data_IF_901865963987
#
_entry.id   IF_901865963987
#
_cell.length_a   1.000
_cell.length_b   1.000
_cell.length_c   1.000
_cell.angle_alpha   90.00
_cell.angle_beta   90.00
_cell.angle_gamma   90.00
#
_symmetry.space_group_name_H-M   'P 1'
#
loop_
_entity.id
_entity.type
_entity.pdbx_description
1 polymer ?
#
# COMPACT_ATOMS: atom_id res chain seq x y z
N UNK A 1 9.77 -16.33 -3.75
CA UNK A 1 9.79 -15.82 -2.47
C UNK A 1 9.77 -16.86 -1.36
N UNK A 2 10.83 -16.88 -0.41
CA UNK A 2 10.96 -17.71 0.83
C UNK A 2 9.98 -17.04 2.06
N UNK A 3 9.86 -17.46 3.03
CA UNK A 3 9.56 -17.17 4.55
C UNK A 3 10.55 -15.84 5.03
N UNK A 4 11.46 -16.08 4.54
CA UNK A 4 12.92 -15.23 5.09
C UNK A 4 12.34 -13.68 4.50
N UNK A 5 12.08 -13.94 3.14
CA UNK A 5 11.77 -12.96 2.31
C UNK A 5 10.45 -11.93 2.67
N UNK A 6 9.90 -12.28 3.22
CA UNK A 6 8.86 -11.99 3.51
C UNK A 6 8.68 -10.74 5.01
N UNK A 7 8.43 -9.67 4.42
CA UNK A 7 8.53 -9.01 6.25
C UNK A 7 7.30 -9.33 7.54
N UNK A 8 8.48 -8.99 8.44
CA UNK A 8 7.93 -9.00 9.85
C UNK A 8 6.89 -10.73 9.84
N UNK A 9 5.53 -10.74 10.73
CA UNK A 9 5.11 -12.14 10.78
C UNK A 9 5.87 -13.10 11.02
N UNK A 10 7.04 -13.15 12.25
CA UNK A 10 7.54 -14.50 12.46
C UNK A 10 6.52 -15.40 13.07
N UNK A 11 5.28 -15.13 14.06
CA UNK A 11 4.15 -15.87 14.73
C UNK A 11 3.18 -16.92 13.33
N UNK A 12 3.38 -16.15 12.78
CA UNK A 12 2.03 -16.88 11.29
C UNK A 12 3.44 -17.52 10.05
N UNK A 13 4.70 -17.04 9.86
CA UNK A 13 6.07 -17.97 9.29
C UNK A 13 5.98 -19.47 10.37
N UNK A 14 5.93 -19.27 11.56
CA UNK A 14 6.25 -20.29 12.22
C UNK A 14 4.93 -21.81 12.73
N UNK A 15 3.79 -20.95 12.79
CA UNK A 15 2.54 -21.34 12.31
C UNK A 15 2.57 -22.37 11.09
N UNK A 16 2.88 -21.39 9.60
CA UNK A 16 2.91 -22.29 8.77
C UNK A 16 3.80 -23.80 8.61
N UNK A 17 5.60 -22.99 9.25
CA UNK A 17 5.98 -24.47 9.01
C UNK A 17 5.73 -25.48 10.08
N UNK A 18 4.91 -25.15 11.22
CA UNK A 18 4.35 -26.05 12.06
C UNK A 18 3.05 -27.10 11.48
N UNK A 19 2.52 -26.29 10.63
CA UNK A 19 1.39 -27.01 9.78
C UNK A 19 1.86 -28.13 8.83
N UNK A 20 2.61 -27.64 8.12
CA UNK A 20 3.64 -28.36 7.12
C UNK A 20 3.99 -29.48 7.86
N UNK A 21 4.84 -29.26 8.64
CA UNK A 21 6.10 -30.45 9.93
C UNK A 21 4.74 -31.50 10.18
N UNK A 22 4.00 -30.94 10.57
CA UNK A 22 3.04 -31.81 11.11
C UNK A 22 1.64 -32.73 9.65
N UNK A 23 1.87 -32.27 8.67
CA UNK A 23 1.23 -32.61 8.21
C UNK A 23 -0.54 -32.18 8.10
N UNK A 24 -0.85 -31.29 8.90
CA UNK A 24 -1.92 -30.81 9.03
C UNK A 24 -2.63 -29.43 8.41
N UNK A 25 -2.61 -29.19 7.19
CA UNK A 25 -2.79 -28.58 6.48
C UNK A 25 -4.10 -27.94 6.12
N UNK A 26 -5.01 -27.03 6.30
CA UNK A 26 -5.94 -27.13 5.79
C UNK A 26 -6.35 -26.32 4.75
N UNK A 27 -7.40 -27.10 4.12
CA UNK A 27 -8.11 -26.90 3.10
C UNK A 27 -8.40 -25.59 2.76
N UNK A 28 -8.70 -25.04 3.33
CA UNK A 28 -9.42 -23.46 3.17
C UNK A 28 -8.94 -22.77 3.79
N UNK A 29 -7.97 -21.23 3.33
CA UNK A 29 -7.57 -20.70 4.65
C UNK A 29 -8.23 -19.25 3.83
N UNK A 30 -8.43 -18.24 5.29
CA UNK A 30 -8.84 -16.84 4.59
C UNK A 30 -7.68 -15.95 5.40
N UNK A 31 -6.97 -15.22 4.41
CA UNK A 31 -5.81 -14.18 4.97
C UNK A 31 -6.71 -13.00 4.87
N UNK A 32 -6.25 -12.42 6.19
CA UNK A 32 -7.48 -11.01 6.23
C UNK A 32 -5.72 -9.82 6.92
N UNK A 33 -6.42 -8.88 6.10
CA UNK A 33 -5.16 -7.99 6.26
C UNK A 33 -5.11 -6.49 5.14
N UNK A 34 -4.87 -5.56 5.49
CA UNK A 34 -4.76 -4.23 4.43
C UNK A 34 -3.39 -4.64 3.72
N UNK A 35 -3.66 -3.77 2.53
CA UNK A 35 -2.58 -3.37 1.79
C UNK A 35 -0.86 -3.45 2.11
N UNK A 36 -0.19 -3.76 1.69
CA UNK A 36 1.21 -3.66 2.34
C UNK A 36 1.60 -4.50 3.05
N UNK A 37 0.74 -5.13 4.10
CA UNK A 37 0.99 -6.09 5.24
C UNK A 37 1.54 -7.41 4.91
N UNK A 38 1.45 -7.53 3.28
CA UNK A 38 2.21 -9.04 3.42
C UNK A 38 1.58 -9.96 2.66
N UNK A 39 -0.05 -10.15 2.84
CA UNK A 39 -0.68 -11.07 2.25
C UNK A 39 -0.45 -12.19 1.12
N UNK A 40 -0.20 -11.21 0.02
CA UNK A 40 0.49 -12.34 -1.25
C UNK A 40 1.87 -12.63 -0.83
N UNK A 41 3.13 -11.88 -0.66
CA UNK A 41 4.08 -12.75 -0.14
C UNK A 41 4.32 -14.02 0.97
N UNK A 42 2.97 -13.97 1.29
CA UNK A 42 3.06 -14.56 2.66
C UNK A 42 2.49 -16.29 1.68
N UNK A 43 1.36 -15.81 1.16
CA UNK A 43 0.31 -16.94 0.55
C UNK A 43 1.43 -17.64 -0.58
N UNK A 44 2.25 -17.07 -1.32
CA UNK A 44 3.46 -17.40 -1.95
C UNK A 44 4.16 -18.05 -1.82
N UNK A 45 5.07 -17.60 -0.39
CA UNK A 45 5.99 -18.33 0.66
C UNK A 45 5.55 -19.41 0.70
N UNK A 46 4.46 -19.50 1.60
CA UNK A 46 3.24 -20.52 2.11
C UNK A 46 3.36 -21.65 0.73
N UNK A 47 3.01 -21.28 -0.33
CA UNK A 47 2.59 -22.27 -1.60
C UNK A 47 4.40 -23.00 -1.96
N UNK A 48 4.75 -22.26 -1.54
CA UNK A 48 6.36 -22.72 -2.01
C UNK A 48 7.02 -24.13 -0.98
N UNK A 49 6.51 -23.50 0.10
CA UNK A 49 6.84 -24.40 1.33
C UNK A 49 6.14 -26.10 1.17
N UNK A 50 4.87 -25.41 0.56
CA UNK A 50 3.73 -27.24 0.57
C UNK A 50 4.67 -27.83 -0.54
N UNK A 51 4.56 -27.26 -1.90
CA UNK A 51 4.85 -27.78 -2.66
C UNK A 51 6.16 -28.38 -3.09
N UNK A 52 7.14 -27.77 -2.39
CA UNK A 52 8.43 -28.53 -2.53
C UNK A 52 8.80 -29.22 -1.31
N UNK A 53 7.60 -29.33 0.00
CA UNK A 53 7.90 -30.11 1.03
C UNK A 53 8.53 -31.44 0.88
N UNK A 54 7.95 -32.25 -0.77
CA UNK A 54 7.60 -33.71 -0.77
C UNK A 54 9.47 -33.63 -1.26
N UNK A 55 9.82 -33.19 -1.78
CA UNK A 55 11.08 -33.18 -2.17
C UNK A 55 12.28 -32.97 -0.86
N UNK A 56 13.44 -33.67 -0.90
CA UNK A 56 14.54 -33.62 -0.56
C UNK A 56 15.46 -32.46 -1.16
N UNK A 57 16.00 -31.32 0.14
CA UNK A 57 16.50 -29.84 0.26
C UNK A 57 17.86 -30.32 -0.46
N UNK A 58 18.13 -29.21 -1.74
CA UNK A 58 18.60 -29.55 -2.95
C UNK A 58 18.96 -30.55 -3.98
N UNK A 59 17.83 -31.34 -3.65
CA UNK A 59 17.70 -31.88 -4.42
C UNK A 59 17.36 -31.47 -6.37
N UNK A 60 18.21 -32.02 -7.00
CA UNK A 60 17.54 -31.25 -8.55
C UNK A 60 16.16 -31.39 -8.83
N UNK A 61 15.17 -31.92 -8.59
CA UNK A 61 13.56 -31.44 -8.44
C UNK A 61 13.29 -30.40 -7.40
N UNK A 62 14.06 -30.62 -6.14
CA UNK A 62 13.20 -29.27 -5.62
C UNK A 62 14.35 -28.34 -5.63
N UNK A 63 14.72 -27.92 -6.70
CA UNK A 63 15.44 -26.91 -7.50
C UNK A 63 14.98 -26.37 -8.24
N UNK A 64 14.29 -27.54 -8.95
CA UNK A 64 13.60 -27.66 -10.43
C UNK A 64 12.05 -26.76 -9.76
N UNK A 65 11.76 -27.06 -8.90
CA UNK A 65 10.14 -26.76 -8.18
C UNK A 65 10.61 -25.52 -7.70
N UNK A 66 11.26 -24.54 -6.39
CA UNK A 66 11.76 -23.61 -6.49
C UNK A 66 12.17 -22.76 -7.85
N UNK A 67 12.56 -23.23 -8.64
CA UNK A 67 12.58 -22.13 -10.19
C UNK A 67 11.21 -21.78 -10.81
N UNK A 68 10.57 -22.92 -10.86
CA UNK A 68 9.14 -23.24 -11.19
C UNK A 68 8.32 -21.67 -10.27
N UNK A 69 8.13 -22.16 -8.78
CA UNK A 69 7.59 -21.12 -8.08
C UNK A 69 7.88 -20.02 -8.42
N UNK A 70 9.50 -19.44 -8.16
CA UNK A 70 10.01 -18.25 -8.35
C UNK A 70 9.75 -17.28 -9.46
N UNK A 71 8.86 -18.35 -10.97
CA UNK A 71 8.84 -18.12 -11.99
C UNK A 71 7.34 -17.46 -11.86
N UNK A 72 6.61 -17.92 -10.92
CA UNK A 72 5.27 -18.27 -10.56
C UNK A 72 4.49 -19.07 -11.71
N UNK A 73 5.29 -20.43 -12.42
CA UNK A 73 4.73 -21.06 -13.49
C UNK A 73 4.68 -22.35 -13.45
N UNK A 74 4.85 -22.44 -11.50
CA UNK A 74 4.19 -24.05 -11.59
C UNK A 74 2.91 -24.84 -11.53
N UNK A 75 2.68 -25.94 -11.98
CA UNK A 75 1.67 -26.40 -12.92
C UNK A 75 0.73 -26.39 -11.73
N UNK A 76 0.96 -26.98 -10.44
CA UNK A 76 -0.05 -27.10 -9.43
C UNK A 76 -0.17 -25.90 -8.26
N UNK A 77 0.29 -24.34 -8.94
CA UNK A 77 0.29 -23.45 -8.64
C UNK A 77 -0.86 -22.69 -9.01
N UNK A 78 -1.72 -22.07 -9.14
CA UNK A 78 -2.92 -21.31 -9.54
C UNK A 78 -3.40 -19.75 -8.73
N UNK A 79 -3.50 -18.67 -9.71
CA UNK A 79 -4.11 -17.55 -9.24
C UNK A 79 -5.21 -16.94 -10.00
N UNK A 80 -6.01 -16.41 -9.07
CA UNK A 80 -7.29 -15.84 -9.52
C UNK A 80 -7.08 -14.36 -8.80
N UNK A 81 -7.48 -13.36 -9.59
CA UNK A 81 -7.51 -11.96 -9.48
C UNK A 81 -8.36 -11.22 -10.27
N UNK A 82 -8.39 -9.91 -9.16
CA UNK A 82 -9.14 -9.22 -10.17
C UNK A 82 -9.06 -8.95 -11.47
N UNK A 83 -9.73 -9.07 -12.64
CA UNK A 83 -10.01 -8.93 -13.87
C UNK A 83 -10.99 -7.37 -14.57
N UNK A 84 -10.90 -7.41 -15.50
CA UNK A 84 -11.76 -6.61 -16.13
C UNK A 84 -11.37 -6.27 -17.94
N UNK A 85 -12.66 -6.00 -18.77
CA UNK A 85 -12.43 -5.92 -20.09
C UNK A 85 -11.38 -4.89 -20.71
N UNK A 86 -10.12 -5.13 -21.16
CA UNK A 86 -9.02 -4.35 -22.00
C UNK A 86 -9.66 -4.38 -23.29
N UNK A 87 -8.43 -3.35 -24.13
CA UNK A 87 -8.30 -3.34 -25.07
C UNK A 87 -8.41 -4.79 -26.32
N UNK A 88 -7.60 -5.66 -25.69
CA UNK A 88 -7.22 -6.95 -26.09
C UNK A 88 -8.25 -8.07 -25.71
N UNK A 89 -8.67 -8.14 -24.42
CA UNK A 89 -10.07 -8.60 -24.16
C UNK A 89 -10.81 -8.18 -23.97
N UNK A 90 -12.01 -8.52 -25.00
CA UNK A 90 -13.09 -7.59 -24.73
C UNK A 90 -14.59 -8.63 -24.73
N UNK A 91 -14.26 -9.96 -23.82
CA UNK A 91 -15.66 -10.39 -23.16
C UNK A 91 -15.10 -11.18 -22.81
N UNK A 92 -15.76 -11.86 -21.44
CA UNK A 92 -15.16 -13.02 -20.79
C UNK A 92 -13.82 -12.92 -19.85
N UNK A 93 -13.38 -11.87 -19.33
CA UNK A 93 -12.45 -11.77 -18.88
C UNK A 93 -12.08 -12.31 -17.27
N UNK A 94 -10.93 -13.06 -18.18
CA UNK A 94 -10.78 -14.12 -16.62
C UNK A 94 -9.19 -14.67 -16.39
N UNK A 95 -8.34 -14.52 -15.34
CA UNK A 95 -7.44 -14.27 -14.63
C UNK A 95 -6.53 -15.07 -15.50
N UNK A 96 -6.39 -16.36 -16.33
CA UNK A 96 -5.83 -17.23 -16.98
C UNK A 96 -5.39 -16.04 -18.50
N UNK A 97 -6.02 -15.21 -18.63
CA UNK A 97 -5.74 -14.53 -19.82
C UNK A 97 -4.75 -13.35 -20.00
N UNK A 98 -4.24 -13.28 -18.29
CA UNK A 98 -3.59 -11.31 -17.86
C UNK A 98 -2.46 -12.56 -16.82
N UNK A 99 -2.25 -14.09 -17.13
CA UNK A 99 -0.80 -14.23 -16.40
C UNK A 99 0.79 -13.90 -16.31
N UNK A 100 0.81 -13.33 -17.87
CA UNK A 100 2.04 -12.50 -18.30
C UNK A 100 2.17 -11.45 -17.56
N UNK A 101 0.82 -10.45 -17.35
CA UNK A 101 1.16 -9.35 -16.80
C UNK A 101 0.96 -9.60 -15.05
N UNK A 102 0.48 -10.55 -15.07
CA UNK A 102 0.45 -10.90 -12.70
C UNK A 102 1.75 -11.24 -12.52
N UNK A 103 2.37 -12.16 -13.62
CA UNK A 103 3.90 -12.82 -12.94
C UNK A 103 4.52 -11.35 -12.82
N UNK A 104 4.79 -10.38 -14.01
CA UNK A 104 5.21 -9.52 -13.98
C UNK A 104 5.04 -8.63 -12.48
N UNK A 105 3.74 -8.03 -12.39
CA UNK A 105 3.17 -7.21 -11.19
C UNK A 105 3.69 -7.71 -10.12
N UNK A 106 3.57 -9.23 -9.28
CA UNK A 106 3.98 -10.14 -8.43
C UNK A 106 5.12 -9.65 -8.23
N UNK A 107 6.41 -10.11 -9.21
CA UNK A 107 8.03 -9.65 -9.10
C UNK A 107 8.33 -8.56 -9.04
N UNK A 108 7.39 -7.04 -9.73
CA UNK A 108 7.70 -5.89 -9.07
C UNK A 108 7.51 -5.61 -8.04
N UNK A 109 6.31 -5.80 -7.49
CA UNK A 109 5.46 -5.51 -6.45
C UNK A 109 4.85 -6.18 -5.92
N UNK A 110 5.49 -6.98 -5.27
CA UNK A 110 4.62 -8.22 -4.53
C UNK A 110 3.87 -7.63 -3.36
N UNK A 111 4.20 -6.54 -2.56
CA UNK A 111 2.99 -5.56 -1.80
C UNK A 111 2.08 -5.13 -2.46
N UNK A 112 1.93 -5.03 -3.87
CA UNK A 112 0.95 -3.71 -4.67
C UNK A 112 -0.40 -4.26 -4.31
N UNK A 113 -0.89 -2.87 -4.57
CA UNK A 113 -2.35 -3.17 -4.41
C UNK A 113 -2.90 -2.85 -5.12
N UNK A 114 -4.49 -3.34 -5.54
CA UNK A 114 -5.26 -3.72 -6.42
C UNK A 114 -5.28 -2.46 -7.15
N UNK A 115 -5.08 -1.00 -7.06
CA UNK A 115 -4.88 -0.16 -7.90
C UNK A 115 -3.97 -0.21 -9.13
N UNK A 116 -2.59 -0.55 -8.36
CA UNK A 116 -1.45 -0.25 -9.09
C UNK A 116 -1.41 -2.09 -10.23
N UNK A 117 -2.24 -2.73 -9.71
CA UNK A 117 -2.71 -4.04 -11.02
C UNK A 117 -3.61 -3.73 -11.65
N UNK A 118 -4.62 -2.91 -11.36
CA UNK A 118 -5.39 -2.13 -12.47
C UNK A 118 -4.77 -1.52 -13.50
N UNK A 119 -3.73 -0.29 -13.02
CA UNK A 119 -3.30 0.71 -13.87
C UNK A 119 -2.51 -0.47 -14.89
N UNK A 120 -0.97 -1.14 -14.26
CA UNK A 120 -0.82 -2.51 -14.93
C UNK A 120 -1.63 -2.87 -16.44
N UNK A 121 -2.61 -2.67 -16.27
CA UNK A 121 -3.79 -3.63 -16.94
C UNK A 121 -3.92 -2.24 -18.00
N UNK A 122 -4.03 -1.43 -17.66
CA UNK A 122 -4.95 -0.08 -18.38
C UNK A 122 -6.19 0.37 -18.08
N UNK A 123 -6.49 -0.27 -16.96
CA UNK A 123 -8.16 -0.26 -16.81
C UNK A 123 -8.23 0.54 -15.61
N UNK A 124 -7.85 0.96 -14.52
CA UNK A 124 -7.42 1.97 -13.52
C UNK A 124 -8.73 2.63 -13.02
N UNK A 125 -9.42 3.26 -14.37
CA UNK A 125 -10.60 3.63 -14.72
C UNK A 125 -12.07 2.24 -14.26
N UNK A 126 -11.95 1.06 -14.32
CA UNK A 126 -12.70 0.59 -14.03
C UNK A 126 -12.57 -0.66 -12.94
N UNK A 127 -13.72 -1.03 -12.77
CA UNK A 127 -13.70 -1.69 -11.12
C UNK A 127 -13.17 -3.38 -11.52
N UNK A 128 -11.82 -3.99 -10.59
CA UNK A 128 -11.53 -5.25 -11.29
C UNK A 128 -12.35 -6.00 -10.40
N UNK A 129 -12.93 -7.37 -10.78
CA UNK A 129 -13.81 -8.23 -10.48
C UNK A 129 -13.69 -9.47 -10.46
N UNK A 130 -13.59 -10.29 -10.26
CA UNK A 130 -13.92 -12.19 -10.16
C UNK A 130 -15.03 -12.51 -10.11
N UNK A 131 -15.76 -12.60 -11.36
CA UNK A 131 -16.80 -12.83 -11.97
C UNK A 131 -17.04 -14.56 -12.03
N UNK A 132 -18.71 -15.20 -12.44
CA UNK A 132 -18.71 -16.48 -12.86
C UNK A 132 -18.30 -17.61 -13.84
N UNK A 133 -17.42 -16.57 -14.60
CA UNK A 133 -16.57 -17.17 -15.74
C UNK A 133 -15.32 -17.72 -14.72
N UNK A 134 -15.12 -16.93 -14.07
CA UNK A 134 -13.70 -17.08 -13.22
C UNK A 134 -13.96 -18.45 -12.55
N UNK A 135 -15.23 -18.66 -11.55
CA UNK A 135 -15.31 -19.76 -11.05
C UNK A 135 -15.66 -21.20 -11.85
N UNK A 136 -15.88 -21.06 -13.14
CA UNK A 136 -15.60 -21.95 -13.96
C UNK A 136 -14.68 -22.90 -14.36
N UNK A 137 -13.47 -21.72 -13.95
CA UNK A 137 -12.11 -22.07 -14.57
C UNK A 137 -11.57 -22.43 -13.25
N UNK A 138 -11.96 -21.89 -12.42
CA UNK A 138 -11.43 -22.84 -10.61
C UNK A 138 -12.04 -24.19 -10.83
N UNK A 139 -13.33 -24.30 -10.93
CA UNK A 139 -13.72 -25.65 -10.94
C UNK A 139 -12.97 -26.29 -12.08
N UNK A 140 -12.86 -26.32 -12.95
CA UNK A 140 -12.07 -26.75 -13.99
C UNK A 140 -10.80 -27.28 -13.57
N UNK A 141 -10.23 -26.47 -13.14
CA UNK A 141 -8.89 -26.35 -12.82
C UNK A 141 -8.54 -27.60 -11.94
N UNK A 142 -9.85 -27.36 -10.82
CA UNK A 142 -9.31 -28.05 -9.13
C UNK A 142 -9.80 -29.55 -9.46
N UNK A 143 -10.36 -29.69 -10.54
CA UNK A 143 -11.13 -31.38 -11.04
C UNK A 143 -9.86 -31.88 -11.44
N UNK A 144 -9.02 -31.27 -12.35
CA UNK A 144 -7.84 -32.01 -12.58
C UNK A 144 -6.54 -32.63 -11.29
N UNK A 145 -6.22 -33.97 -11.72
CA UNK A 145 -5.10 -34.09 -10.65
C UNK A 145 -3.93 -33.34 -10.97
N UNK A 146 -3.74 -33.28 -9.64
CA UNK A 146 -1.74 -32.59 -9.33
C UNK A 146 -1.17 -33.48 -10.32
N UNK A 147 -0.60 -32.24 -11.14
CA UNK A 147 0.39 -32.61 -12.31
C UNK A 147 1.64 -33.40 -11.59
N UNK A 148 2.19 -32.72 -10.57
CA UNK A 148 3.25 -33.33 -9.65
C UNK A 148 2.92 -33.85 -8.70
N UNK A 149 1.60 -34.69 -8.34
CA UNK A 149 1.02 -35.58 -7.70
C UNK A 149 1.27 -34.87 -5.77
N UNK A 150 1.88 -33.75 -5.90
CA UNK A 150 1.36 -32.91 -4.39
C UNK A 150 0.42 -32.66 -4.44
N UNK A 151 -0.12 -31.40 -3.24
CA UNK A 151 -0.42 -30.57 -3.09
C UNK A 151 -0.81 -29.62 -4.68
N UNK A 152 -1.99 -29.45 -4.63
CA UNK A 152 -2.51 -28.27 -5.53
C UNK A 152 -3.02 -27.02 -4.66
N UNK A 153 -2.48 -25.48 -5.58
CA UNK A 153 -2.87 -24.73 -4.54
C UNK A 153 -3.23 -23.65 -5.62
N UNK A 154 -4.00 -22.79 -5.01
CA UNK A 154 -4.77 -21.82 -5.84
C UNK A 154 -5.19 -20.84 -4.64
N UNK A 155 -4.37 -19.84 -5.06
CA UNK A 155 -4.64 -18.29 -4.87
C UNK A 155 -5.09 -17.46 -5.14
N UNK A 156 -6.77 -17.13 -4.52
CA UNK A 156 -7.20 -16.07 -4.74
C UNK A 156 -6.68 -14.69 -3.77
N UNK A 157 -6.39 -13.76 -4.94
CA UNK A 157 -6.07 -12.17 -4.69
C UNK A 157 -7.35 -11.96 -4.65
N UNK A 158 -7.89 -10.83 -3.65
CA UNK A 158 -8.60 -9.93 -3.20
C UNK A 158 -10.05 -10.69 -3.81
N UNK A 159 -10.34 -11.71 -2.83
CA UNK A 159 -11.46 -12.59 -2.86
C UNK A 159 -12.94 -11.66 -3.02
N UNK A 160 -13.01 -10.69 -1.92
CA UNK A 160 -14.19 -9.63 -1.60
C UNK A 160 -14.46 -9.29 -3.16
N UNK A 161 -13.40 -9.11 -3.77
CA UNK A 161 -13.70 -8.48 -5.70
C UNK A 161 -14.75 -9.76 -5.95
N UNK A 162 -15.25 -11.20 -5.45
CA UNK A 162 -15.99 -12.25 -6.41
C UNK A 162 -17.10 -11.18 -6.23
N UNK A 163 -17.65 -11.51 -7.48
CA UNK A 163 -19.14 -10.99 -7.16
C UNK A 163 -19.92 -12.31 -6.41
N UNK A 164 -21.27 -12.17 -6.29
CA UNK A 164 -22.42 -13.10 -5.72
C UNK A 164 -22.02 -14.68 -6.20
N UNK A 165 -22.85 -14.96 -7.80
CA UNK A 165 -22.54 -15.21 -8.55
C UNK A 165 -21.36 -16.57 -8.28
N UNK A 166 -20.09 -16.04 -8.42
CA UNK A 166 -18.94 -16.60 -8.11
C UNK A 166 -18.79 -17.22 -7.20
N UNK A 167 -19.11 -16.10 -6.04
CA UNK A 167 -18.90 -16.49 -4.66
C UNK A 167 -19.64 -17.81 -4.07
N UNK A 168 -21.49 -18.06 -5.06
CA UNK A 168 -21.92 -19.00 -4.28
C UNK A 168 -21.35 -20.09 -4.79
N UNK A 169 -20.71 -19.92 -6.34
CA UNK A 169 -20.79 -21.29 -7.07
C UNK A 169 -19.22 -21.92 -6.70
N UNK A 170 -18.44 -21.23 -6.44
CA UNK A 170 -17.31 -21.68 -5.44
C UNK A 170 -17.21 -22.54 -3.90
N UNK A 171 -18.51 -22.39 -3.23
CA UNK A 171 -18.56 -23.08 -1.98
C UNK A 171 -18.54 -24.40 -1.86
N UNK A 172 -19.66 -25.36 -3.14
CA UNK A 172 -18.74 -26.50 -2.96
C UNK A 172 -17.45 -26.93 -2.87
N UNK A 173 -16.63 -25.95 -3.70
CA UNK A 173 -15.08 -26.87 -3.50
C UNK A 173 -14.60 -26.07 -1.90
N UNK A 174 -14.91 -25.03 -1.69
CA UNK A 174 -14.71 -24.65 -0.28
C UNK A 174 -14.81 -25.35 1.15
N UNK A 175 -16.16 -26.11 0.67
CA UNK A 175 -16.26 -27.00 1.48
C UNK A 175 -15.48 -28.59 1.53
N UNK A 176 -15.86 -29.05 0.54
CA UNK A 176 -15.02 -30.33 -0.14
C UNK A 176 -14.35 -30.45 -1.34
N UNK A 177 -13.04 -29.69 -1.13
CA UNK A 177 -11.87 -29.66 -2.11
C UNK A 177 -11.39 -30.87 -2.61
N UNK A 178 -10.70 -31.47 -3.82
CA UNK A 178 -10.23 -33.05 -3.79
C UNK A 178 -9.50 -32.84 -2.96
N UNK A 179 -8.95 -34.17 -2.80
CA UNK A 179 -7.82 -34.44 -2.11
C UNK A 179 -6.50 -33.21 -2.80
N UNK A 180 -5.69 -33.09 -1.73
CA UNK A 180 -4.46 -32.04 -1.41
C UNK A 180 -5.04 -31.01 -2.37
N UNK A 181 -5.95 -30.02 -2.33
CA UNK A 181 -5.74 -28.90 -2.66
C UNK A 181 -6.51 -28.36 -1.66
N UNK A 182 -5.71 -27.04 -1.50
CA UNK A 182 -5.16 -25.99 -0.58
C UNK A 182 -5.89 -24.45 -1.49
N UNK A 183 -7.06 -23.94 -0.67
CA UNK A 183 -7.15 -22.78 -1.64
C UNK A 183 -6.94 -21.40 -0.27
N UNK A 184 -6.22 -20.83 -0.81
CA UNK A 184 -6.00 -19.59 0.24
C UNK A 184 -6.46 -18.17 -0.45
N UNK A 185 -7.80 -17.55 0.07
CA UNK A 185 -8.24 -16.33 0.01
C UNK A 185 -7.60 -15.35 0.71
N UNK A 186 -6.98 -14.43 0.10
CA UNK A 186 -6.87 -12.88 0.34
C UNK A 186 -7.44 -12.03 0.45
N UNK A 187 -7.72 -11.08 1.74
CA UNK A 187 -9.19 -10.15 1.38
C UNK A 187 -8.50 -8.38 2.55
N UNK A 188 -8.92 -7.63 2.14
CA UNK A 188 -8.86 -6.67 2.58
C UNK A 188 -9.79 -6.33 3.43
N UNK A 189 -11.09 -6.61 2.99
CA UNK A 189 -12.37 -6.40 3.31
C UNK A 189 -12.92 -8.00 3.66
N UNK A 190 -12.83 -8.24 4.96
CA UNK A 190 -13.53 -9.50 5.20
C UNK A 190 -14.88 -9.12 5.13
N UNK A 191 -15.93 -8.34 5.53
CA UNK A 191 -17.53 -7.92 5.96
C UNK A 191 -17.90 -8.02 4.65
N UNK A 192 -17.08 -8.23 3.27
CA UNK A 192 -17.97 -8.23 1.95
C UNK A 192 -17.58 -9.37 1.82
N UNK A 193 -17.19 -10.61 2.15
CA UNK A 193 -17.33 -11.56 1.59
C UNK A 193 -18.66 -12.10 2.20
N UNK A 194 -19.24 -13.36 1.53
CA UNK A 194 -20.32 -14.37 1.90
C UNK A 194 -19.72 -14.55 3.30
N UNK A 195 -21.21 -14.70 4.49
CA UNK A 195 -20.84 -15.56 5.55
C UNK A 195 -20.61 -16.71 5.80
N UNK A 196 -21.10 -17.31 4.34
CA UNK A 196 -20.66 -18.79 3.80
C UNK A 196 -19.23 -19.07 3.74
N UNK A 197 -18.39 -18.51 2.69
CA UNK A 197 -17.32 -18.36 2.84
C UNK A 197 -16.50 -18.66 4.53
N UNK A 198 -16.54 -17.54 5.04
CA UNK A 198 -16.37 -17.21 6.59
C UNK A 198 -16.09 -18.65 7.43
N UNK A 199 -17.47 -19.51 7.76
CA UNK A 199 -17.87 -20.10 8.32
C UNK A 199 -16.72 -21.35 8.06
N UNK A 200 -16.20 -21.74 6.63
CA UNK A 200 -15.45 -22.59 5.98
C UNK A 200 -13.91 -22.54 5.84
N UNK A 201 -13.62 -21.37 6.48
CA UNK A 201 -12.49 -20.72 5.96
C UNK A 201 -11.37 -20.81 7.30
N UNK A 202 -10.46 -20.87 6.98
CA UNK A 202 -9.82 -21.04 8.90
C UNK A 202 -9.37 -19.51 8.54
N UNK A 203 -9.37 -18.81 9.48
CA UNK A 203 -9.17 -17.05 9.29
C UNK A 203 -7.60 -17.06 10.05
N UNK A 204 -6.66 -16.48 9.43
CA UNK A 204 -5.61 -15.72 10.16
C UNK A 204 -5.56 -14.10 9.58
N UNK A 205 -5.07 -13.35 10.15
CA UNK A 205 -5.09 -12.01 10.19
C UNK A 205 -3.50 -11.73 10.39
N UNK A 206 -3.25 -10.88 9.75
CA UNK A 206 -2.05 -10.20 9.27
C UNK A 206 -2.44 -8.96 9.60
N UNK A 207 -1.65 -8.64 10.63
CA UNK A 207 -1.28 -7.22 11.38
C UNK A 207 -1.26 -5.99 10.63
N UNK A 208 -0.95 -4.83 10.86
CA UNK A 208 -0.01 -4.16 9.92
C UNK A 208 1.98 -4.64 10.18
N UNK A 209 2.28 -3.92 9.50
CA UNK A 209 4.00 -3.97 10.10
C UNK A 209 4.47 -3.42 11.17
N UNK A 210 5.47 -3.51 11.77
CA UNK A 210 5.80 -2.87 12.67
C UNK A 210 6.87 -1.90 12.42
N UNK A 211 7.36 -0.34 12.62
CA UNK A 211 8.26 0.42 12.10
C UNK A 211 9.33 -0.46 12.26
N UNK A 212 9.71 -0.75 13.19
CA UNK A 212 11.17 -1.61 13.17
C UNK A 212 11.32 -2.78 11.73
N UNK A 213 10.56 -3.50 11.08
CA UNK A 213 10.19 -4.36 10.43
C UNK A 213 10.10 -3.67 8.88
N UNK A 214 9.56 -2.31 8.80
CA UNK A 214 9.80 -1.53 7.44
C UNK A 214 11.08 -1.31 7.44
N UNK A 215 11.44 -0.27 8.40
CA UNK A 215 12.39 0.08 8.41
C UNK A 215 13.87 -0.82 8.17
N UNK A 216 13.77 -1.64 8.66
CA UNK A 216 14.88 -2.76 9.15
C UNK A 216 15.24 -2.74 7.51
N UNK A 217 13.80 -3.79 6.59
CA UNK A 217 13.72 -3.90 5.15
C UNK A 217 14.39 -2.62 4.23
N UNK A 218 13.90 -1.35 4.41
CA UNK A 218 14.18 -0.42 3.87
C UNK A 218 15.86 -0.10 3.65
N UNK A 219 16.30 -0.71 4.91
CA UNK A 219 18.00 -0.29 5.38
C UNK A 219 18.73 -1.39 4.54
N UNK A 220 18.05 -2.70 4.72
CA UNK A 220 19.02 -4.12 4.52
C UNK A 220 18.96 -4.12 2.95
N UNK A 221 17.61 -4.02 2.50
CA UNK A 221 17.14 -4.51 0.76
C UNK A 221 17.47 -3.23 -0.16
N UNK A 222 17.11 -1.95 0.36
CA UNK A 222 17.01 -0.85 -0.68
C UNK A 222 18.07 0.01 -0.08
N UNK A 223 18.75 -0.30 0.41
CA UNK A 223 20.44 0.58 0.76
C UNK A 223 19.84 1.86 1.90
N UNK A 224 18.41 2.49 2.27
CA UNK A 224 18.34 3.52 2.82
C UNK A 224 18.82 4.07 4.01
N UNK A 225 19.00 5.02 4.00
CA UNK A 225 20.41 5.24 4.88
C UNK A 225 18.86 5.28 6.60
N UNK A 226 19.35 4.69 7.68
CA UNK A 226 18.18 4.32 8.73
C UNK A 226 17.37 5.48 9.28
N UNK A 227 17.78 6.48 9.37
CA UNK A 227 17.11 7.98 9.88
C UNK A 227 15.93 7.98 9.13
N UNK A 228 16.37 8.17 7.59
CA UNK A 228 15.18 8.46 6.68
C UNK A 228 14.18 7.21 6.42
N UNK A 229 14.81 6.01 7.11
CA UNK A 229 14.27 4.27 6.84
C UNK A 229 12.93 4.63 7.94
N UNK A 230 13.34 5.08 8.87
CA UNK A 230 12.45 5.07 10.18
C UNK A 230 11.30 6.67 10.16
N UNK A 231 12.09 7.41 9.18
CA UNK A 231 10.99 8.37 8.83
C UNK A 231 10.06 7.95 8.06
N UNK A 232 10.17 6.78 6.76
CA UNK A 232 9.34 6.33 6.21
C UNK A 232 8.68 5.23 6.85
N UNK A 233 8.94 4.64 7.75
CA UNK A 233 8.57 3.35 8.22
C UNK A 233 6.97 4.31 9.25
N UNK A 234 7.53 4.96 9.75
CA UNK A 234 6.48 5.84 10.49
C UNK A 234 5.38 6.21 9.54
N UNK A 235 5.52 6.95 8.75
CA UNK A 235 4.47 7.61 7.83
C UNK A 235 3.98 6.93 7.28
N UNK A 236 4.25 5.68 6.84
CA UNK A 236 3.67 4.59 6.25
C UNK A 236 2.78 3.93 6.94
N UNK A 237 2.40 3.90 8.39
CA UNK A 237 1.33 3.69 9.24
C UNK A 237 1.29 2.04 9.32
N UNK A 238 2.60 1.01 8.79
CA UNK A 238 2.89 -0.45 8.72
C UNK A 238 1.57 -0.86 7.35
N UNK A 239 1.98 -0.28 6.24
CA UNK A 239 2.04 -0.16 4.68
C UNK A 239 3.27 -0.31 4.29
N UNK A 240 4.03 -1.56 3.64
CA UNK A 240 5.13 -1.23 3.39
C UNK A 240 5.10 -1.03 1.47
N UNK A 241 3.67 -0.85 1.10
CA UNK A 241 3.66 -0.59 -0.42
C UNK A 241 3.64 1.10 0.15
N UNK A 242 2.64 1.49 0.68
CA UNK A 242 3.12 3.39 0.98
C UNK A 242 4.46 3.65 1.41
N UNK A 243 5.18 2.70 1.81
CA UNK A 243 6.76 3.02 2.50
C UNK A 243 7.30 2.85 1.26
N UNK A 244 7.05 2.46 0.22
CA UNK A 244 7.67 2.34 -1.24
C UNK A 244 7.62 3.77 -1.89
N UNK A 245 6.38 3.94 -1.99
CA UNK A 245 6.07 4.86 -2.58
C UNK A 245 6.41 6.89 -1.98
N UNK A 246 6.52 6.65 -0.61
CA UNK A 246 7.24 7.72 -0.04
C UNK A 246 8.44 7.69 -0.73
N UNK A 247 8.87 6.22 -0.32
CA UNK A 247 10.72 6.09 -1.08
C UNK A 247 10.89 6.64 -2.67
N UNK A 248 10.33 6.29 -3.06
CA UNK A 248 9.71 6.65 -4.75
C UNK A 248 10.28 8.37 -4.81
N UNK A 249 9.27 8.98 -4.04
CA UNK A 249 8.76 10.47 -4.26
C UNK A 249 9.74 11.15 -2.98
N UNK A 250 10.41 10.56 -2.30
CA UNK A 250 11.11 11.29 -1.42
C UNK A 250 12.36 12.33 -2.17
N UNK A 251 12.78 12.43 -3.27
CA UNK A 251 13.23 13.30 -4.55
C UNK A 251 12.53 15.05 -3.97
N UNK A 252 10.98 14.48 -4.41
CA UNK A 252 10.20 15.92 -4.46
C UNK A 252 9.84 16.44 -3.21
N UNK A 253 10.52 15.67 -1.57
CA UNK A 253 9.95 16.15 -0.27
C UNK A 253 11.53 17.49 0.28
N UNK A 254 12.63 17.51 -0.54
CA UNK A 254 13.34 18.22 -0.67
C UNK A 254 12.81 19.77 -1.45
N UNK A 255 12.45 19.58 -2.13
CA UNK A 255 12.07 20.91 -3.04
C UNK A 255 10.44 21.02 -2.63
N UNK A 256 9.81 20.20 -1.73
CA UNK A 256 9.02 20.97 -1.13
C UNK A 256 9.43 21.64 0.29
N UNK A 257 10.40 21.09 0.92
CA UNK A 257 10.62 21.79 2.12
C UNK A 257 11.17 23.36 1.56
N UNK A 258 11.92 23.21 0.50
CA UNK A 258 12.13 24.56 -0.04
C UNK A 258 10.98 25.34 -0.48
N UNK A 259 10.08 25.01 -0.69
CA UNK A 259 8.84 25.86 -1.11
C UNK A 259 8.28 26.05 0.38
N UNK A 260 8.10 25.17 1.21
CA UNK A 260 7.27 25.76 2.38
C UNK A 260 8.19 26.37 2.78
N UNK A 261 9.35 26.53 3.30
CA UNK A 261 10.29 27.53 3.84
C UNK A 261 10.51 28.88 3.59
N UNK A 262 9.69 29.00 2.26
CA UNK A 262 10.19 29.94 1.44
C UNK A 262 9.01 30.71 1.89
N UNK A 263 7.54 29.73 1.93
CA UNK A 263 6.46 30.38 2.29
C UNK A 263 6.26 30.51 3.06
N UNK A 264 6.11 29.81 4.38
CA UNK A 264 6.17 30.66 5.73
C UNK A 264 6.87 32.03 6.13
N UNK A 265 8.10 31.94 5.71
CA UNK A 265 9.17 33.05 5.79
C UNK A 265 8.44 34.46 4.90
N UNK A 266 7.61 34.35 3.83
CA UNK A 266 7.33 35.32 3.29
C UNK A 266 6.19 35.46 3.96
N UNK A 267 4.69 34.35 4.18
CA UNK A 267 3.88 34.74 5.07
C UNK A 267 4.07 35.90 6.54
N UNK A 268 5.18 34.98 7.02
CA UNK A 268 5.51 36.09 8.40
C UNK A 268 5.85 37.50 7.88
N UNK A 269 6.60 37.62 6.92
CA UNK A 269 7.11 38.73 6.67
C UNK A 269 5.88 40.13 6.18
N UNK A 270 5.25 39.31 5.35
CA UNK A 270 4.29 40.13 4.58
C UNK A 270 3.17 41.03 5.62
N UNK A 271 3.42 40.63 7.11
CA UNK A 271 2.10 41.69 7.64
C UNK A 271 2.99 42.64 8.09
N UNK A 272 2.47 43.82 7.63
CA UNK A 272 2.95 45.20 7.38
C UNK A 272 4.26 45.39 6.35
N UNK A 273 4.45 44.61 5.55
CA UNK A 273 5.24 45.04 4.32
C UNK A 273 4.78 44.41 3.19
N UNK A 274 4.45 45.77 2.28
CA UNK A 274 3.74 45.54 1.11
C UNK A 274 4.45 44.48 -0.48
N UNK A 275 6.04 44.97 -0.24
CA UNK A 275 6.74 43.68 -0.77
C UNK A 275 6.66 42.64 -0.82
N UNK A 276 6.28 42.13 0.47
CA UNK A 276 6.36 40.30 1.00
C UNK A 276 5.34 39.94 0.24
N UNK A 277 4.18 41.07 -0.11
CA UNK A 277 3.00 40.37 -0.29
C UNK A 277 2.69 40.03 -1.83
N UNK A 278 3.91 40.92 -2.72
CA UNK A 278 4.11 40.43 -3.85
C UNK A 278 5.03 39.31 -4.52
N UNK A 279 5.97 39.10 -3.41
CA UNK A 279 6.42 38.10 -3.12
C UNK A 279 5.89 36.60 -2.54
N UNK A 280 4.69 36.39 -2.36
CA UNK A 280 3.59 35.69 -1.53
C UNK A 280 2.74 35.53 -3.48
N UNK A 281 2.22 36.59 -3.96
CA UNK A 281 1.70 36.48 -5.15
C UNK A 281 2.73 35.99 -6.25
N UNK A 282 4.01 35.71 -6.20
CA UNK A 282 4.72 35.39 -7.11
C UNK A 282 5.02 33.87 -7.20
N UNK A 283 5.66 33.41 -5.76
CA UNK A 283 5.47 32.03 -4.99
C UNK A 283 4.13 31.16 -5.75
N UNK A 284 2.70 31.85 -5.11
CA UNK A 284 1.46 31.25 -5.80
C UNK A 284 1.24 30.87 -7.25
N UNK A 285 2.19 32.16 -7.80
CA UNK A 285 2.21 31.68 -9.14
C UNK A 285 3.25 30.75 -9.72
N UNK A 286 4.07 30.43 -9.20
CA UNK A 286 5.19 29.34 -9.22
C UNK A 286 4.03 27.85 -9.29
N UNK A 287 3.60 28.09 -7.88
CA UNK A 287 3.18 27.00 -7.21
C UNK A 287 1.72 26.55 -8.17
N UNK A 288 1.51 27.17 -8.57
CA UNK A 288 0.05 26.96 -9.60
C UNK A 288 0.48 26.69 -10.99
N UNK A 289 1.72 26.83 -11.48
CA UNK A 289 2.47 26.58 -12.52
C UNK A 289 2.84 24.58 -12.77
N UNK A 290 2.76 24.06 -11.56
CA UNK A 290 3.08 22.64 -11.18
C UNK A 290 2.15 22.26 -11.46
N UNK A 291 1.82 20.86 -12.07
CA UNK A 291 0.94 19.39 -12.13
C UNK A 291 0.54 19.73 -10.73
N UNK A 292 -1.03 18.89 -11.06
CA UNK A 292 -1.86 19.04 -9.95
C UNK A 292 -1.45 17.91 -8.70
N UNK A 293 -1.28 17.15 -9.40
CA UNK A 293 -0.33 15.57 -8.44
C UNK A 293 0.69 16.24 -7.58
N UNK A 294 1.23 17.62 -8.18
CA UNK A 294 2.60 17.79 -7.01
C UNK A 294 2.14 18.84 -6.29
N UNK A 295 0.78 19.62 -6.88
CA UNK A 295 0.93 20.62 -5.70
C UNK A 295 0.12 20.13 -4.70
N UNK A 296 -1.23 18.94 -5.19
CA UNK A 296 -1.97 18.04 -3.71
C UNK A 296 -0.72 17.77 -2.91
N UNK A 297 0.62 16.88 -3.42
CA UNK A 297 1.73 16.13 -3.02
C UNK A 297 2.04 17.26 -1.50
N UNK A 298 2.35 18.40 -2.27
CA UNK A 298 2.98 19.77 -1.81
C UNK A 298 1.92 20.16 -0.39
N UNK A 299 0.54 20.51 -0.42
CA UNK A 299 -0.16 21.02 0.40
C UNK A 299 -0.03 19.71 1.41
N UNK A 300 -0.28 18.41 1.28
CA UNK A 300 -0.17 17.19 2.03
C UNK A 300 0.97 17.33 2.64
N UNK A 301 2.34 17.69 1.96
CA UNK A 301 3.76 17.86 2.41
C UNK A 301 3.44 18.34 3.58
N UNK A 302 2.85 20.15 3.50
CA UNK A 302 2.41 21.44 4.89
C UNK A 302 1.75 20.77 5.91
N UNK A 303 0.27 19.97 5.42
CA UNK A 303 -0.08 19.32 6.74
C UNK A 303 0.56 18.43 7.72
N UNK A 304 1.67 17.70 7.17
CA UNK A 304 2.26 17.24 7.73
C UNK A 304 2.98 17.69 8.61
N UNK A 305 4.27 18.71 8.25
CA UNK A 305 5.26 19.56 8.79
C UNK A 305 4.25 20.86 9.85
N UNK A 306 3.28 21.03 10.03
CA UNK A 306 2.39 21.34 10.85
C UNK A 306 1.91 20.79 11.91
N UNK A 307 1.63 19.68 11.56
CA UNK A 307 1.27 18.75 12.63
C UNK A 307 2.07 18.64 13.68
N UNK A 308 3.73 18.22 13.08
CA UNK A 308 4.98 17.34 13.49
C UNK A 308 5.36 19.43 13.99
N UNK A 309 4.98 20.50 14.15
CA UNK A 309 5.12 21.34 14.62
C UNK A 309 4.41 22.10 15.87
N UNK A 310 3.23 21.26 15.57
CA UNK A 310 2.05 21.56 16.77
C UNK A 310 2.40 20.06 18.10
N UNK A 311 3.43 19.10 17.50
CA UNK A 311 3.33 18.17 18.40
C UNK A 311 4.77 18.46 19.44
N UNK A 312 5.55 18.98 18.46
CA UNK A 312 7.01 19.72 19.31
C UNK A 312 6.57 21.11 20.07
N UNK A 313 5.97 21.67 19.52
CA UNK A 313 5.42 22.87 20.41
C UNK A 313 4.59 22.00 22.04
N UNK A 314 4.07 21.50 22.02
CA UNK A 314 3.46 20.31 23.22
C UNK A 314 4.10 19.57 23.41
N UNK A 315 5.52 19.29 23.45
CA UNK A 315 6.44 18.71 23.83
C UNK A 315 6.32 16.89 23.94
N UNK A 316 5.46 16.99 22.74
CA UNK A 316 4.86 15.63 22.33
C UNK A 316 5.97 14.63 21.43
N UNK A 317 7.36 14.66 22.20
CA UNK A 317 8.49 14.42 21.25
C UNK A 317 8.60 12.82 20.93
N UNK A 318 7.95 12.17 21.39
CA UNK A 318 7.61 10.58 21.33
C UNK A 318 6.85 10.16 19.86
N UNK A 319 5.99 11.52 19.25
CA UNK A 319 5.52 11.50 18.10
C UNK A 319 5.86 11.84 17.29
N UNK A 320 7.49 12.64 17.57
CA UNK A 320 8.29 13.13 15.83
C UNK A 320 9.03 12.56 15.56
N UNK A 321 8.78 12.65 14.26
CA UNK A 321 9.76 11.58 13.36
C UNK A 321 10.39 12.55 11.88
N UNK A 322 9.62 14.06 11.53
CA UNK A 322 10.16 14.90 11.18
C UNK A 322 11.33 15.45 11.55
N UNK A 323 12.37 15.98 10.86
CA UNK A 323 13.87 16.11 10.62
C UNK A 323 13.83 16.92 8.98
N UNK A 324 14.43 18.11 9.08
CA UNK A 324 14.73 18.98 8.56
C UNK A 324 16.10 18.79 7.97
N UNK A 325 15.96 18.75 6.05
CA UNK A 325 16.95 18.34 5.46
C UNK A 325 17.71 19.46 5.60
N UNK A 326 17.52 20.94 5.74
CA UNK A 326 18.09 21.79 5.69
C UNK A 326 18.45 22.45 7.02
N UNK A 327 19.79 22.84 6.99
CA UNK A 327 20.24 23.43 8.50
C UNK A 327 19.57 25.11 8.46
N UNK A 328 19.24 25.47 7.24
CA UNK A 328 18.28 26.82 7.26
C UNK A 328 16.96 27.15 7.84
N UNK A 329 16.27 25.79 8.25
CA UNK A 329 14.77 25.49 8.78
C UNK A 329 15.19 24.55 10.23
N UNK A 330 14.13 25.03 11.52
CA UNK A 330 14.62 24.49 12.56
C UNK A 330 12.99 24.34 13.25
N UNK A 331 12.58 22.75 12.82
CA UNK A 331 11.20 22.72 13.52
C UNK A 331 11.05 23.25 14.83
N UNK A 332 12.40 23.67 15.85
CA UNK A 332 12.33 24.24 16.95
C UNK A 332 11.98 25.40 17.15
N UNK A 333 12.55 25.79 16.06
CA UNK A 333 12.24 27.71 16.01
C UNK A 333 10.71 27.86 15.29
N UNK A 334 10.09 26.86 14.40
CA UNK A 334 8.97 26.90 13.96
C UNK A 334 8.02 26.69 14.86
N UNK A 335 7.99 25.81 15.13
CA UNK A 335 6.82 24.92 16.33
C UNK A 335 6.16 26.19 17.53
N UNK A 336 6.86 27.06 18.20
CA UNK A 336 6.02 28.27 18.82
C UNK A 336 5.02 29.30 18.01
N UNK A 337 5.17 29.24 16.42
CA UNK A 337 3.91 29.80 15.95
C UNK A 337 2.70 28.78 15.32
N UNK A 338 2.55 27.59 15.76
CA UNK A 338 1.80 27.09 15.45
C UNK A 338 1.28 26.27 16.67
N UNK A 339 0.16 26.14 16.95
CA UNK A 339 -0.87 25.98 18.89
C UNK A 339 -1.91 26.39 18.36
N UNK A 340 -3.11 25.47 19.14
CA UNK A 340 -4.43 25.36 19.48
C UNK A 340 -5.08 26.61 18.74
N UNK A 341 -5.21 27.71 19.00
CA UNK A 341 -5.95 28.37 18.89
C UNK A 341 -5.23 29.00 16.98
N UNK A 342 -4.74 28.07 15.96
CA UNK A 342 -4.27 28.31 14.68
C UNK A 342 -4.02 27.38 13.88
N UNK A 343 -3.81 25.85 14.87
CA UNK A 343 -3.57 24.96 13.87
C UNK A 343 -4.82 23.96 13.37
N UNK A 344 -6.04 24.16 13.81
CA UNK A 344 -7.42 23.53 13.14
C UNK A 344 -7.86 24.09 11.82
N UNK A 345 -7.54 25.76 12.02
CA UNK A 345 -8.02 26.82 10.66
C UNK A 345 -6.79 26.05 9.53
N UNK A 346 -5.88 26.11 9.92
CA UNK A 346 -4.71 25.70 8.90
C UNK A 346 -4.74 24.67 8.45
N UNK A 347 -4.97 23.33 9.28
CA UNK A 347 -5.34 22.20 8.60
C UNK A 347 -6.38 22.19 7.67
N UNK A 348 -7.57 22.74 8.06
CA UNK A 348 -8.81 23.13 7.66
C UNK A 348 -8.27 23.58 5.85
N UNK A 349 -7.85 24.84 6.00
CA UNK A 349 -7.63 25.67 5.01
C UNK A 349 -6.37 24.71 3.77
N UNK A 350 -5.57 24.18 4.38
CA UNK A 350 -4.70 23.15 3.16
C UNK A 350 -5.82 21.87 3.10
N UNK A 351 -6.42 21.21 3.63
CA UNK A 351 -7.36 19.80 3.22
C UNK A 351 -8.69 21.07 2.24
N UNK A 352 -8.94 22.33 2.50
CA UNK A 352 -9.98 22.27 1.65
C UNK A 352 -8.98 23.19 -0.20
N UNK A 353 -8.01 23.15 -0.01
CA UNK A 353 -7.26 23.77 -0.75
C UNK A 353 -6.67 22.37 -2.08
N UNK A 354 -6.37 21.59 -1.45
CA UNK A 354 -6.77 19.83 -1.98
C UNK A 354 -7.81 19.66 -2.55
N UNK A 355 -8.79 19.94 -1.62
CA UNK A 355 -9.95 19.70 -2.29
C UNK A 355 -10.78 19.92 -3.68
N UNK A 356 -10.27 21.97 -3.66
CA UNK A 356 -10.62 22.85 -4.54
C UNK A 356 -9.76 22.72 -5.89
N UNK A 357 -8.59 21.73 -6.02
CA UNK A 357 -7.29 21.03 -6.57
C UNK A 357 -7.52 20.24 -7.62
N UNK A 358 -8.64 19.23 -6.55
CA UNK A 358 -9.09 17.87 -6.92
C UNK A 358 -10.20 17.84 -7.82
N UNK A 359 -11.21 19.26 -7.21
CA UNK A 359 -11.97 19.61 -8.55
C UNK A 359 -11.49 20.45 -9.74
N UNK A 360 -10.83 20.58 -10.26
CA UNK A 360 -10.27 21.44 -11.18
C UNK A 360 -9.85 22.73 -11.12
N UNK A 361 -10.35 23.41 -9.66
CA UNK A 361 -10.24 24.74 -9.08
C UNK A 361 -8.77 25.53 -9.60
N UNK A 362 -9.17 26.83 -9.97
CA UNK A 362 -7.73 28.06 -10.57
C UNK A 362 -6.91 27.65 -9.24
N UNK A 363 -5.60 27.30 -9.15
CA UNK A 363 -4.77 26.71 -8.62
C UNK A 363 -3.73 28.18 -7.94
N UNK A 364 -3.82 28.97 -9.01
CA UNK A 364 -3.31 30.85 -8.55
C UNK A 364 -4.09 31.06 -7.80
N UNK A 365 -4.93 31.28 -7.82
CA UNK A 365 -6.86 31.47 -6.67
C UNK A 365 -6.41 31.17 -5.62
N UNK A 366 -6.16 29.57 -5.39
CA UNK A 366 -6.16 28.56 -4.78
C UNK A 366 -5.04 29.31 -3.71
N UNK A 367 -3.66 29.02 -4.24
CA UNK A 367 -2.16 29.36 -3.25
C UNK A 367 -2.17 31.12 -3.20
N UNK A 368 -2.99 31.50 -3.68
CA UNK A 368 -2.67 33.33 -3.34
C UNK A 368 -3.90 33.49 -2.18
N UNK A 369 -4.88 32.91 -2.10
CA UNK A 369 -5.96 32.80 -1.15
C UNK A 369 -5.34 32.74 0.23
N UNK A 370 -5.12 31.20 -0.07
CA UNK A 370 -4.44 30.43 1.07
C UNK A 370 -2.85 30.90 1.65
N UNK A 371 -2.34 31.46 0.81
CA UNK A 371 -1.08 32.53 1.76
C UNK A 371 -1.81 33.60 2.60
N UNK A 372 -2.77 34.17 1.47
CA UNK A 372 -3.27 35.89 2.67
C UNK A 372 -3.86 35.28 3.60
N UNK A 373 -4.37 34.04 4.15
CA UNK A 373 -5.06 32.86 4.94
C UNK A 373 -4.06 32.37 6.02
N UNK A 374 -2.87 32.10 5.43
CA UNK A 374 -1.96 31.87 6.35
C UNK A 374 -1.23 32.33 6.79
N UNK A 375 -0.55 33.86 6.42
CA UNK A 375 -0.52 35.32 6.94
C UNK A 375 -1.01 35.46 7.97
N UNK A 376 -3.04 35.31 7.89
CA UNK A 376 -3.12 35.93 9.26
C UNK A 376 -3.01 35.09 10.48
N UNK A 377 -2.97 33.72 10.04
CA UNK A 377 -3.07 32.32 11.22
C UNK A 377 -1.64 32.01 11.98
N UNK A 378 -1.14 32.70 11.07
CA UNK A 378 0.98 32.73 11.86
C UNK A 378 0.59 33.79 13.06
N UNK A 379 -0.07 34.66 12.53
CA UNK A 379 0.06 36.33 13.52
C UNK A 379 -0.79 35.71 14.42
N UNK A 380 -1.65 35.06 14.69
CA UNK A 380 -2.55 34.62 15.27
C UNK A 380 -1.74 34.50 16.86
N UNK A 381 -2.00 35.00 17.60
CA UNK A 381 -1.66 35.01 19.44
C UNK A 381 -1.96 33.93 20.13
N UNK A 382 -1.28 33.08 20.86
CA UNK A 382 -1.81 32.33 21.47
C UNK A 382 -2.29 33.07 22.68
N UNK A 383 -3.68 32.89 23.11
CA UNK A 383 -4.55 33.01 24.03
C UNK A 383 -3.90 32.24 25.70
N UNK A 384 -2.97 32.73 26.16
CA UNK A 384 -2.82 32.22 27.73
C UNK A 384 -3.82 31.97 28.52
#
# INVERSE_FOLDING_TARGET
MEFREVIGHNHLKNYFRKTIENGRVPHAQLFVGNTGSGLLPMAIAYARALLCARYEKGSPEYIACENKIAKLTHPDLHFIFPVNTTNTVKKHAVSNQFLEEWREFVKAKPYGSLFEWLQLLGIENKQGTINVDEASEMMKTLSLKSYEGGYKIMIIWMAEKMNTACSNKILKIVEEPPEKTVLILLTENEESLLSTIHSRCQKLHFPLLSEEDISTQLTDIKGVELNLARRIAHRSGGDYNKALHILEHNADDLEFENWFVSWVRMAFKAKGNKSSISDLLTWSEHLAAQGRETQKKFLSYCIEVFRQAMLKNYSADSLLYFEAEKESFSLDKFAPFVHQNNIFEIMHELEEAIYHIERNGNAKIIFSDLSIRLTRLIHKKELV
#
